data_IF_949110681060
#
_entry.id   IF_949110681060
#
_cell.length_a   1.000
_cell.length_b   1.000
_cell.length_c   1.000
_cell.angle_alpha   90.00
_cell.angle_beta   90.00
_cell.angle_gamma   90.00
#
_symmetry.space_group_name_H-M   'P 1'
#
loop_
_entity.id
_entity.type
_entity.pdbx_description
1 polymer ?
#
# COMPACT_ATOMS: atom_id res chain seq x y z
N UNK A 1 5.25 -2.45 15.18
CA UNK A 1 4.40 -1.63 14.56
C UNK A 1 4.84 -2.16 13.00
N UNK A 2 6.34 -1.99 12.59
CA UNK A 2 5.92 -2.27 11.50
C UNK A 2 6.71 -4.24 10.94
N UNK A 3 5.82 -4.73 12.17
CA UNK A 3 6.06 -6.53 12.08
C UNK A 3 4.11 -6.97 10.98
N UNK A 4 2.82 -5.53 11.69
CA UNK A 4 2.03 -6.02 11.04
C UNK A 4 1.83 -5.33 10.02
N UNK A 5 1.57 -5.87 8.51
CA UNK A 5 1.66 -4.61 7.67
C UNK A 5 0.17 -3.85 7.14
N UNK A 6 -1.11 -4.50 8.06
CA UNK A 6 -1.95 -3.77 7.97
C UNK A 6 -2.24 -2.54 8.73
N UNK A 7 -1.59 -2.75 9.83
CA UNK A 7 -1.32 -1.39 10.91
C UNK A 7 -0.42 -0.92 10.05
N UNK A 8 0.82 -0.94 10.08
CA UNK A 8 1.82 0.03 8.63
C UNK A 8 0.77 0.67 7.75
N UNK A 9 -0.19 0.35 6.57
CA UNK A 9 -0.92 0.93 5.92
C UNK A 9 -1.84 1.35 6.33
N UNK A 10 -2.82 0.90 7.45
CA UNK A 10 -3.16 2.11 8.10
C UNK A 10 -2.51 3.26 8.21
N UNK A 11 -1.35 3.55 8.96
CA UNK A 11 -0.65 4.38 9.39
C UNK A 11 -0.30 5.36 8.43
N UNK A 12 0.22 4.81 6.71
CA UNK A 12 0.48 5.12 5.72
C UNK A 12 -0.92 5.77 5.09
N UNK A 13 -1.99 5.30 5.23
CA UNK A 13 -3.40 6.07 4.43
C UNK A 13 -3.68 7.42 5.82
N UNK A 14 -3.52 6.98 7.10
CA UNK A 14 -3.75 8.23 7.64
C UNK A 14 -2.42 9.62 7.57
N UNK A 15 -1.40 9.39 7.52
CA UNK A 15 -0.24 10.07 6.58
C UNK A 15 -0.82 11.28 5.74
N UNK A 16 -1.27 9.79 4.62
CA UNK A 16 -1.81 10.58 3.13
C UNK A 16 -3.27 11.79 3.50
N UNK A 17 -4.32 11.01 4.52
CA UNK A 17 -5.20 11.89 4.71
C UNK A 17 -4.35 13.20 5.50
N UNK A 18 -4.16 13.34 6.62
CA UNK A 18 -3.77 14.71 7.04
C UNK A 18 -2.84 15.36 5.51
N UNK A 19 -1.60 14.28 5.30
CA UNK A 19 -1.31 15.41 3.84
C UNK A 19 -2.34 16.25 2.59
N UNK A 20 -3.30 15.44 2.57
CA UNK A 20 -4.66 16.10 1.62
C UNK A 20 -5.22 17.08 2.69
N UNK A 21 -5.35 16.70 3.81
CA UNK A 21 -6.42 17.76 4.63
C UNK A 21 -5.01 19.14 4.67
N UNK A 22 -4.18 18.80 4.79
CA UNK A 22 -2.95 20.28 5.04
C UNK A 22 -3.21 20.57 3.52
N UNK A 23 -3.20 20.40 2.67
CA UNK A 23 -3.51 21.42 1.41
C UNK A 23 -4.63 21.93 0.77
N UNK A 24 -5.59 20.80 1.35
CA UNK A 24 -7.33 21.15 0.72
C UNK A 24 -7.71 22.66 1.98
N UNK A 25 -6.87 22.53 2.88
CA UNK A 25 -7.27 23.57 3.68
C UNK A 25 -6.27 25.14 3.84
N UNK A 26 -5.45 24.36 2.77
CA UNK A 26 -4.40 25.59 2.26
C UNK A 26 -3.67 26.11 4.06
N UNK A 27 -3.27 24.99 4.84
CA UNK A 27 -2.78 25.43 6.15
C UNK A 27 -1.40 25.94 5.86
N UNK A 28 -0.78 25.38 5.17
CA UNK A 28 0.87 25.85 5.17
C UNK A 28 1.96 25.25 3.65
N UNK A 29 2.51 25.91 3.03
CA UNK A 29 3.09 25.32 1.66
C UNK A 29 4.35 24.32 2.19
N UNK A 30 4.87 25.22 3.45
CA UNK A 30 5.85 24.59 3.76
C UNK A 30 6.10 23.18 4.63
N UNK A 31 4.88 23.39 5.32
CA UNK A 31 4.53 21.83 5.85
C UNK A 31 3.85 20.77 4.91
N UNK A 32 3.15 21.20 3.56
CA UNK A 32 3.10 20.48 2.68
C UNK A 32 4.21 19.57 2.18
N UNK A 33 5.46 20.73 2.00
CA UNK A 33 6.41 20.24 0.94
C UNK A 33 7.48 19.69 2.13
N UNK A 34 7.46 19.59 3.15
CA UNK A 34 7.79 18.55 4.12
C UNK A 34 7.07 17.36 4.27
N UNK A 35 6.23 17.53 4.19
CA UNK A 35 5.13 16.20 4.12
C UNK A 35 5.53 15.24 2.92
N UNK A 36 5.51 15.84 1.54
CA UNK A 36 5.83 15.26 0.59
C UNK A 36 7.05 14.75 0.16
N UNK A 37 8.35 15.52 1.06
CA UNK A 37 9.55 15.29 0.60
C UNK A 37 9.49 13.74 1.45
N UNK A 38 9.16 13.63 2.74
CA UNK A 38 9.32 12.46 4.03
C UNK A 38 8.31 11.65 3.35
N UNK A 39 7.12 11.47 2.36
CA UNK A 39 6.44 10.54 1.62
C UNK A 39 7.22 9.30 1.43
N UNK A 40 8.70 9.57 0.68
CA UNK A 40 9.18 8.10 0.37
C UNK A 40 9.81 7.34 1.47
N UNK A 41 10.09 8.07 2.52
CA UNK A 41 9.98 7.33 4.03
C UNK A 41 8.93 6.21 4.33
N UNK A 42 7.66 6.76 4.28
CA UNK A 42 6.18 6.10 4.54
C UNK A 42 6.17 5.03 3.64
N UNK A 43 6.83 5.25 2.55
CA UNK A 43 6.24 3.97 1.58
C UNK A 43 7.21 3.05 1.68
N UNK A 44 8.79 3.37 2.07
CA UNK A 44 9.56 2.31 2.06
C UNK A 44 9.62 1.42 3.14
N UNK A 45 9.03 2.25 4.29
CA UNK A 45 8.37 1.40 5.62
C UNK A 45 7.25 0.45 5.14
N UNK A 46 5.71 1.32 4.56
CA UNK A 46 4.76 -0.05 4.11
C UNK A 46 5.54 -1.03 3.65
N UNK A 47 6.19 -0.80 1.91
CA UNK A 47 7.02 -1.96 1.12
C UNK A 47 7.48 -3.02 1.93
N UNK A 48 8.89 -2.69 2.92
CA UNK A 48 9.36 -3.45 4.05
C UNK A 48 8.47 -4.49 4.69
N UNK A 49 7.31 -3.41 5.68
CA UNK A 49 6.80 -4.18 6.12
C UNK A 49 6.24 -5.56 5.45
N UNK A 50 5.01 -5.12 3.64
CA UNK A 50 4.55 -5.90 3.20
C UNK A 50 5.17 -7.47 2.88
N UNK A 51 7.07 -6.83 2.34
CA UNK A 51 7.65 -8.27 2.06
C UNK A 51 8.17 -8.90 3.19
N UNK A 52 8.57 -8.56 3.98
CA UNK A 52 8.88 -9.10 5.44
C UNK A 52 7.90 -9.81 6.06
N UNK A 53 6.35 -9.52 6.16
CA UNK A 53 5.19 -10.13 7.47
C UNK A 53 4.22 -9.79 6.59
N UNK A 54 3.89 -9.80 5.02
CA UNK A 54 2.62 -10.37 4.29
C UNK A 54 2.74 -11.76 4.23
N UNK A 55 1.10 -11.93 4.14
CA UNK A 55 0.64 -13.37 3.38
C UNK A 55 1.18 -13.33 1.74
N UNK A 56 2.03 -14.39 1.65
CA UNK A 56 2.03 -14.28 0.19
C UNK A 56 0.87 -15.25 -0.37
N UNK A 57 0.17 -14.13 -1.55
CA UNK A 57 -1.17 -15.32 -1.94
C UNK A 57 -0.57 -16.67 -2.38
N UNK A 58 -1.88 -17.17 -1.77
CA UNK A 58 -1.74 -18.91 -2.43
C UNK A 58 -1.99 -19.34 -3.70
N UNK A 59 -2.28 -18.28 -4.58
CA UNK A 59 -2.64 -18.78 -6.14
C UNK A 59 -1.15 -18.16 -6.96
N UNK A 60 -1.10 -18.29 -8.28
CA UNK A 60 0.15 -18.49 -8.90
C UNK A 60 -0.38 -17.27 -9.70
N UNK A 61 0.71 -16.86 -10.68
CA UNK A 61 -0.08 -15.92 -11.97
C UNK A 61 0.03 -16.71 -12.87
N UNK A 62 0.11 -17.92 -12.89
CA UNK A 62 0.00 -18.90 -14.25
C UNK A 62 -1.51 -19.48 -13.45
N UNK A 63 -2.41 -19.50 -12.59
CA UNK A 63 -3.50 -19.87 -12.09
C UNK A 63 -4.67 -18.53 -12.29
N UNK A 64 -3.98 -17.48 -11.95
CA UNK A 64 -4.69 -16.05 -11.68
C UNK A 64 -4.04 -15.31 -12.28
N UNK A 65 -4.69 -14.24 -13.25
CA UNK A 65 -3.89 -13.02 -12.61
C UNK A 65 -4.05 -11.81 -12.01
N UNK A 66 -5.37 -12.32 -11.22
CA UNK A 66 -5.29 -11.62 -9.87
C UNK A 66 -6.04 -12.52 -9.23
N UNK A 67 -5.80 -12.79 -7.49
CA UNK A 67 -6.43 -13.24 -6.44
C UNK A 67 -8.32 -13.31 -6.57
N UNK A 68 -8.68 -12.50 -7.11
CA UNK A 68 -10.10 -12.18 -7.38
C UNK A 68 -10.92 -12.51 -8.84
N UNK A 69 -9.95 -12.62 -9.48
CA UNK A 69 -10.44 -13.26 -10.92
C UNK A 69 -10.96 -14.58 -11.19
N UNK A 70 -11.59 -14.69 -12.11
CA UNK A 70 -12.12 -15.78 -12.46
C UNK A 70 -11.16 -16.87 -13.14
N UNK A 71 -10.49 -18.14 -12.68
CA UNK A 71 -10.17 -19.14 -13.33
C UNK A 71 -9.83 -18.89 -14.44
N UNK A 72 -8.41 -18.70 -15.22
CA UNK A 72 -8.44 -18.34 -16.46
C UNK A 72 -8.67 -19.96 -17.27
N UNK A 73 -9.63 -19.42 -18.48
CA UNK A 73 -10.56 -20.56 -18.75
C UNK A 73 -9.64 -21.61 -20.00
N UNK A 74 -8.63 -21.11 -20.36
CA UNK A 74 -7.68 -21.89 -21.14
C UNK A 74 -6.94 -23.17 -19.95
N UNK A 75 -7.17 -23.18 -18.67
CA UNK A 75 -6.98 -24.24 -17.54
C UNK A 75 -8.45 -25.18 -17.08
N UNK A 76 -9.38 -24.63 -17.42
CA UNK A 76 -10.77 -25.57 -17.13
C UNK A 76 -10.77 -26.78 -18.11
N UNK A 77 -10.10 -26.46 -18.87
CA UNK A 77 -10.54 -27.57 -20.03
C UNK A 77 -9.59 -29.20 -19.61
N UNK A 78 -8.82 -28.97 -19.03
CA UNK A 78 -7.97 -30.23 -18.38
C UNK A 78 -8.82 -31.39 -17.97
#
# INVERSE_FOLDING_TARGET
MLKNPNIVALAATAYLLIYILVIALGLSNNLALGMFMFSPVIMIGLVYSVLRHGKASGRTFDEYFYDDADIRSDKLRK
#
